data_IF_845991521413
#
_entry.id   IF_845991521413
#
_cell.length_a   1.000
_cell.length_b   1.000
_cell.length_c   1.000
_cell.angle_alpha   90.00
_cell.angle_beta   90.00
_cell.angle_gamma   90.00
#
_symmetry.space_group_name_H-M   'P 1'
#
loop_
_entity.id
_entity.type
_entity.pdbx_description
1 polymer ?
#
# COMPACT_ATOMS: atom_id res chain seq x y z
N UNK A 1 -18.32 -0.65 -5.12
CA UNK A 1 -18.48 0.92 -4.73
C UNK A 1 -17.37 0.75 -3.24
N UNK A 2 -17.40 1.77 -2.70
CA UNK A 2 -16.67 2.14 -1.35
C UNK A 2 -17.70 1.94 -0.18
N UNK A 3 -19.05 1.53 -0.62
CA UNK A 3 -19.94 0.95 -0.10
C UNK A 3 -20.28 -0.58 -0.13
N UNK A 4 -20.56 -1.90 1.10
CA UNK A 4 -21.43 -3.08 0.76
C UNK A 4 -22.47 -2.77 1.45
N UNK A 5 -23.86 -3.89 1.00
CA UNK A 5 -25.30 -3.98 1.70
C UNK A 5 -24.61 -5.31 2.14
N UNK A 6 -24.99 -5.25 4.02
CA UNK A 6 -24.91 -6.44 4.94
C UNK A 6 -26.08 -6.63 4.68
N UNK A 7 -26.52 -7.70 4.12
CA UNK A 7 -27.49 -9.03 3.67
C UNK A 7 -28.47 -9.33 5.21
N UNK A 8 -27.77 -9.53 5.92
CA UNK A 8 -28.61 -9.87 7.26
C UNK A 8 -28.72 -8.85 8.28
N UNK A 9 -27.96 -7.67 7.87
CA UNK A 9 -29.02 -6.00 8.60
C UNK A 9 -29.48 -5.69 8.21
N UNK A 10 -29.54 -5.70 6.90
CA UNK A 10 -30.08 -4.58 5.74
C UNK A 10 -29.66 -3.24 5.72
N UNK A 11 -28.56 -3.02 6.07
CA UNK A 11 -27.69 -1.42 6.11
C UNK A 11 -26.72 -1.68 5.17
N UNK A 12 -26.20 -0.27 4.49
CA UNK A 12 -25.07 -0.08 4.49
C UNK A 12 -23.81 0.27 5.25
N UNK A 13 -23.06 -0.66 4.96
CA UNK A 13 -21.37 -0.79 5.57
C UNK A 13 -20.61 -0.05 4.82
N UNK A 14 -19.19 0.87 5.33
CA UNK A 14 -18.27 1.01 4.17
C UNK A 14 -17.00 1.29 5.39
N UNK A 15 -15.70 1.58 5.66
CA UNK A 15 -15.10 2.22 5.74
C UNK A 15 -15.03 2.82 6.98
N UNK A 16 -15.39 3.17 8.38
CA UNK A 16 -15.15 4.46 9.17
C UNK A 16 -14.23 4.75 9.65
N UNK A 17 -12.60 4.24 9.03
CA UNK A 17 -11.86 4.62 9.76
C UNK A 17 -10.99 3.74 11.00
N UNK A 18 -11.94 2.52 11.39
CA UNK A 18 -11.86 2.27 12.77
C UNK A 18 -11.99 3.58 13.88
N UNK A 19 -13.16 4.26 13.43
CA UNK A 19 -13.67 5.14 14.41
C UNK A 19 -13.83 4.93 16.08
N UNK A 20 -14.42 3.79 15.99
CA UNK A 20 -14.37 3.08 17.45
C UNK A 20 -13.16 3.16 18.19
N UNK A 21 -12.05 2.74 17.97
CA UNK A 21 -10.46 2.87 17.89
C UNK A 21 -9.63 3.80 18.03
N UNK A 22 -9.83 5.44 16.89
CA UNK A 22 -9.41 6.04 17.29
C UNK A 22 -9.63 7.08 18.15
N UNK A 23 -11.02 6.92 18.62
CA UNK A 23 -12.00 7.82 19.74
C UNK A 23 -11.94 6.76 21.11
N UNK A 24 -11.29 5.63 21.12
CA UNK A 24 -11.33 4.73 22.24
C UNK A 24 -10.11 5.62 23.14
N UNK A 25 -10.63 5.93 24.37
CA UNK A 25 -9.50 6.49 25.28
C UNK A 25 -8.86 5.54 26.57
N UNK A 26 -9.42 4.69 26.25
CA UNK A 26 -8.83 3.24 26.99
C UNK A 26 -7.44 2.44 26.29
N UNK A 27 -7.65 3.11 25.20
CA UNK A 27 -5.64 2.85 24.62
C UNK A 27 -5.02 4.00 24.62
N UNK A 28 -3.74 3.09 24.95
CA UNK A 28 -2.69 3.97 24.86
C UNK A 28 -2.70 4.98 23.19
N UNK A 29 -2.28 6.51 23.10
CA UNK A 29 -2.23 6.99 22.44
C UNK A 29 -2.08 6.68 20.82
N UNK A 30 -0.33 5.51 21.05
CA UNK A 30 0.07 4.93 20.03
C UNK A 30 -0.52 4.11 19.39
N UNK A 31 -2.00 3.75 19.88
CA UNK A 31 -2.47 1.89 19.45
C UNK A 31 -3.81 2.50 19.40
N UNK A 32 -4.13 4.34 19.15
CA UNK A 32 -5.59 4.17 18.20
C UNK A 32 -5.08 4.81 16.93
N UNK A 33 -4.94 3.77 15.77
CA UNK A 33 -4.70 3.92 14.74
C UNK A 33 -5.57 2.51 14.59
N UNK A 34 -5.82 3.10 12.98
CA UNK A 34 -7.07 2.30 11.77
C UNK A 34 -6.20 0.58 12.18
N UNK A 35 -7.35 -0.49 11.82
CA UNK A 35 -6.59 -1.76 12.43
C UNK A 35 -5.54 -2.03 11.35
N UNK A 36 -6.14 -1.45 9.81
CA UNK A 36 -5.52 -2.11 8.35
C UNK A 36 -3.92 -1.25 9.00
N UNK A 37 -3.50 -0.14 9.23
CA UNK A 37 -2.42 0.78 9.86
C UNK A 37 -1.75 -0.65 10.56
N UNK A 38 -1.84 -0.58 11.70
CA UNK A 38 -1.61 -1.87 12.28
C UNK A 38 -1.42 -3.06 11.54
N UNK A 39 -1.87 -3.83 11.28
CA UNK A 39 -2.12 -5.07 10.55
C UNK A 39 -0.82 -4.83 9.71
N UNK A 40 -0.35 -3.89 8.96
CA UNK A 40 0.71 -3.93 7.80
C UNK A 40 1.82 -4.01 8.48
N UNK A 41 2.63 -4.88 7.97
CA UNK A 41 3.95 -5.25 8.56
C UNK A 41 4.82 -4.99 7.32
N UNK A 42 4.60 -4.68 6.49
CA UNK A 42 5.31 -3.36 5.44
C UNK A 42 5.15 -2.16 5.80
N UNK A 43 4.79 -1.62 6.47
CA UNK A 43 3.70 -0.19 6.84
C UNK A 43 3.45 0.40 5.44
N UNK A 44 2.65 0.11 4.83
CA UNK A 44 2.53 0.35 3.40
C UNK A 44 1.17 1.76 3.90
N UNK A 45 0.72 1.56 4.79
CA UNK A 45 -0.52 2.35 5.20
C UNK A 45 -0.16 3.15 6.40
N UNK A 46 -0.21 4.72 6.03
CA UNK A 46 0.07 5.56 6.78
C UNK A 46 -1.49 6.55 7.68
N UNK A 47 -1.43 7.16 9.00
CA UNK A 47 -2.90 7.29 9.43
C UNK A 47 -2.31 8.72 10.02
N UNK A 48 -2.89 10.04 9.84
CA UNK A 48 -2.77 11.00 10.70
C UNK A 48 -3.57 12.08 10.11
N UNK A 49 -3.43 13.09 10.60
CA UNK A 49 -4.06 14.39 9.74
C UNK A 49 -3.32 15.19 8.82
N UNK A 50 -4.46 14.87 7.62
CA UNK A 50 -3.77 15.55 6.27
C UNK A 50 -3.57 17.49 6.11
N UNK A 51 -4.48 17.88 7.36
CA UNK A 51 -4.64 19.20 7.33
C UNK A 51 -3.16 19.68 8.50
N UNK A 52 -2.72 19.21 9.01
CA UNK A 52 -1.34 19.09 9.80
C UNK A 52 -0.33 19.06 8.72
N UNK A 53 0.27 20.09 8.59
CA UNK A 53 1.62 20.03 7.87
C UNK A 53 2.80 19.37 8.67
N UNK A 54 3.05 19.28 9.85
CA UNK A 54 4.07 18.60 10.55
C UNK A 54 3.80 17.13 10.58
N UNK A 55 2.10 16.18 10.37
CA UNK A 55 2.05 14.97 10.35
C UNK A 55 2.74 14.24 9.63
N UNK A 56 3.06 12.77 10.01
CA UNK A 56 3.52 11.57 9.20
C UNK A 56 3.01 11.66 7.81
N UNK A 57 1.66 12.15 7.71
CA UNK A 57 1.06 11.77 6.09
C UNK A 57 0.90 13.00 5.52
N UNK A 58 1.41 14.04 5.97
CA UNK A 58 1.31 14.99 5.07
C UNK A 58 2.66 15.56 4.53
N UNK A 59 3.83 14.61 5.51
CA UNK A 59 5.48 14.88 4.84
C UNK A 59 5.27 14.10 4.54
N UNK A 60 4.75 12.66 4.08
CA UNK A 60 4.79 11.36 3.38
C UNK A 60 4.14 12.22 1.74
N UNK A 61 3.36 12.67 2.51
CA UNK A 61 2.18 12.97 0.81
C UNK A 61 3.26 14.26 0.04
N UNK A 62 3.75 15.07 0.53
CA UNK A 62 4.66 16.05 -0.32
C UNK A 62 6.12 15.64 -0.48
N UNK A 63 6.34 14.91 0.20
CA UNK A 63 7.74 14.65 -0.35
C UNK A 63 7.64 13.63 -0.91
N UNK A 64 7.01 12.59 -1.28
CA UNK A 64 6.68 11.10 -1.95
C UNK A 64 6.26 11.39 -3.09
N UNK A 65 5.30 12.96 -3.70
CA UNK A 65 4.53 12.77 -4.66
C UNK A 65 2.71 11.92 -4.53
N UNK A 66 2.42 12.33 -3.21
CA UNK A 66 1.12 11.63 -3.32
C UNK A 66 0.30 12.25 -3.80
N UNK A 67 -1.16 11.34 -4.22
CA UNK A 67 -1.84 11.82 -5.10
C UNK A 67 -3.65 11.39 -4.15
N UNK A 68 -4.54 12.23 -5.18
CA UNK A 68 -5.56 11.58 -4.73
C UNK A 68 -5.97 10.60 -6.12
N UNK A 69 -6.69 9.62 -5.22
CA UNK A 69 -7.46 8.52 -7.12
C UNK A 69 -8.45 9.17 -7.27
N UNK A 70 -8.54 8.92 -8.91
CA UNK A 70 -9.71 9.44 -9.33
C UNK A 70 -9.61 11.18 -9.38
N UNK A 71 -8.79 12.03 -9.73
CA UNK A 71 -9.48 13.72 -9.31
C UNK A 71 -10.30 14.15 -10.25
N UNK A 72 -10.53 13.31 -11.31
CA UNK A 72 -11.38 14.10 -12.24
C UNK A 72 -13.16 14.14 -12.04
N UNK A 73 -13.09 13.35 -10.64
CA UNK A 73 -14.72 12.96 -10.33
C UNK A 73 -14.93 13.91 -9.57
N UNK A 74 -13.98 14.80 -8.86
CA UNK A 74 -13.78 16.00 -7.91
C UNK A 74 -14.56 15.64 -6.31
N UNK A 75 -14.25 14.31 -5.93
CA UNK A 75 -14.37 13.60 -4.83
C UNK A 75 -13.76 14.09 -3.41
N UNK A 76 -12.45 14.73 -3.79
CA UNK A 76 -11.46 15.12 -2.75
C UNK A 76 -11.29 14.27 -1.68
N UNK A 77 -10.97 12.68 -2.03
CA UNK A 77 -10.87 11.97 -0.96
C UNK A 77 -9.87 12.35 -0.24
N UNK A 78 -10.43 11.76 1.37
CA UNK A 78 -9.48 12.02 2.49
C UNK A 78 -7.75 11.15 2.16
N UNK A 79 -8.15 10.04 1.66
CA UNK A 79 -7.03 8.89 1.10
C UNK A 79 -6.49 9.24 0.11
N UNK A 80 -4.74 9.54 0.33
CA UNK A 80 -4.28 9.79 -0.90
C UNK A 80 -2.93 8.24 -0.97
N UNK A 81 -2.57 8.14 -2.28
CA UNK A 81 -1.75 7.15 -2.93
C UNK A 81 -0.03 7.92 -3.21
N UNK A 82 0.79 7.00 -2.50
CA UNK A 82 2.06 7.14 -2.73
C UNK A 82 2.41 6.21 -4.27
N UNK A 83 3.28 7.15 -5.44
CA UNK A 83 3.72 6.54 -6.27
C UNK A 83 4.82 5.05 -5.70
N UNK A 84 4.54 4.28 -6.88
CA UNK A 84 5.30 3.23 -6.25
C UNK A 84 6.87 3.60 -6.86
N UNK A 85 8.13 3.72 -6.28
CA UNK A 85 9.51 3.39 -5.96
C UNK A 85 9.66 2.14 -6.81
N UNK A 86 11.00 2.31 -7.81
CA UNK A 86 11.54 0.95 -8.47
C UNK A 86 12.60 1.26 -7.59
N UNK A 87 12.65 -0.33 -7.02
CA UNK A 87 13.95 -0.40 -6.17
C UNK A 87 14.79 -1.25 -6.93
N UNK A 88 16.21 -0.49 -6.69
CA UNK A 88 17.04 -1.10 -7.19
C UNK A 88 18.07 -2.09 -6.67
N UNK A 89 17.50 -3.70 -6.42
CA UNK A 89 18.08 -4.76 -6.14
C UNK A 89 19.44 -5.01 -6.85
N UNK A 90 20.62 -5.07 -6.38
CA UNK A 90 21.68 -5.56 -6.58
C UNK A 90 21.72 -7.43 -6.52
N UNK A 91 21.50 -8.07 -7.40
CA UNK A 91 21.52 -9.47 -7.66
C UNK A 91 22.99 -9.85 -7.62
N UNK A 92 23.02 -10.68 -6.56
CA UNK A 92 24.34 -11.64 -6.67
C UNK A 92 24.60 -12.51 -7.84
N UNK A 93 25.60 -13.08 -8.25
CA UNK A 93 25.89 -14.15 -9.03
C UNK A 93 25.54 -15.28 -8.29
N UNK A 94 25.82 -15.36 -7.38
CA UNK A 94 25.21 -16.58 -6.24
C UNK A 94 23.64 -16.53 -6.17
N UNK A 95 22.61 -15.49 -6.60
CA UNK A 95 21.12 -15.41 -6.12
C UNK A 95 20.69 -15.44 -7.95
N UNK A 96 21.26 -15.85 -8.80
CA UNK A 96 20.58 -16.12 -10.24
C UNK A 96 20.21 -17.48 -10.18
N UNK A 97 20.86 -18.62 -9.12
CA UNK A 97 20.74 -20.02 -9.50
C UNK A 97 19.76 -19.95 -8.40
N UNK A 98 19.08 -20.88 -7.90
CA UNK A 98 17.99 -21.61 -7.43
C UNK A 98 18.56 -22.69 -6.75
N UNK A 99 19.12 -22.73 -5.58
CA UNK A 99 20.10 -23.86 -5.02
C UNK A 99 18.85 -25.16 -4.92
N UNK A 100 17.58 -24.57 -4.71
CA UNK A 100 16.30 -25.81 -4.28
C UNK A 100 15.63 -26.20 -5.48
N UNK A 101 16.21 -25.42 -7.21
CA UNK A 101 15.88 -26.35 -8.17
C UNK A 101 16.71 -27.00 -8.95
N UNK A 102 17.04 -28.41 -8.27
CA UNK A 102 18.13 -29.23 -8.72
C UNK A 102 17.68 -29.98 -9.86
N UNK A 103 16.72 -29.49 -11.06
CA UNK A 103 15.97 -30.43 -11.95
C UNK A 103 16.20 -29.25 -13.28
N UNK A 104 16.22 -28.01 -12.50
CA UNK A 104 15.65 -26.83 -13.57
C UNK A 104 14.82 -26.89 -14.21
N UNK A 105 13.97 -27.00 -13.80
CA UNK A 105 12.36 -27.37 -14.55
C UNK A 105 11.59 -25.97 -15.06
N UNK A 106 11.93 -25.22 -14.43
CA UNK A 106 11.93 -23.83 -14.25
C UNK A 106 12.66 -22.48 -14.95
N UNK A 107 13.42 -23.39 -15.92
CA UNK A 107 14.18 -22.66 -16.96
C UNK A 107 14.22 -22.95 -18.62
N UNK A 108 12.56 -23.80 -18.48
CA UNK A 108 12.43 -24.33 -19.74
C UNK A 108 11.56 -23.01 -20.77
N UNK A 109 11.66 -22.29 -21.03
CA UNK A 109 11.17 -21.33 -22.32
C UNK A 109 11.97 -19.67 -21.66
N UNK A 110 11.75 -19.24 -22.85
CA UNK A 110 12.62 -17.71 -23.35
C UNK A 110 13.16 -16.92 -22.14
N UNK A 111 13.72 -16.91 -21.25
CA UNK A 111 14.32 -15.39 -20.58
C UNK A 111 14.47 -14.62 -21.26
N UNK A 112 13.52 -13.35 -21.11
CA UNK A 112 13.97 -11.74 -21.33
C UNK A 112 15.26 -11.90 -21.38
N UNK A 113 16.05 -10.99 -22.65
CA UNK A 113 17.31 -10.57 -22.21
C UNK A 113 17.46 -9.67 -20.80
N UNK A 114 18.89 -9.39 -20.29
CA UNK A 114 18.96 -8.77 -19.14
C UNK A 114 18.80 -7.11 -19.06
N UNK A 115 18.99 -6.76 -20.78
CA UNK A 115 18.05 -5.39 -21.37
C UNK A 115 16.88 -5.15 -21.76
N UNK A 116 15.98 -6.44 -21.64
CA UNK A 116 14.52 -6.28 -22.44
C UNK A 116 13.63 -5.56 -20.82
N UNK A 117 13.10 -4.74 -21.75
CA UNK A 117 11.54 -3.60 -20.99
C UNK A 117 10.75 -4.99 -20.32
N UNK A 118 10.62 -4.74 -18.76
CA UNK A 118 10.05 -6.16 -17.17
C UNK A 118 8.53 -5.24 -17.62
N UNK A 119 7.96 -6.00 -16.98
CA UNK A 119 5.77 -5.73 -16.34
C UNK A 119 6.48 -4.41 -15.72
N UNK A 120 7.41 -4.31 -15.17
CA UNK A 120 8.24 -2.98 -13.90
C UNK A 120 8.53 -1.70 -14.96
N UNK A 121 8.60 -1.98 -16.06
CA UNK A 121 9.25 -0.62 -16.76
C UNK A 121 7.99 0.02 -17.47
N UNK A 122 6.52 -0.76 -17.71
CA UNK A 122 5.65 -0.06 -18.11
C UNK A 122 4.17 0.40 -17.18
N UNK A 123 4.75 0.36 -16.06
CA UNK A 123 4.10 0.71 -14.39
C UNK A 123 4.60 1.85 -13.59
#
# INVERSE_FOLDING_TARGET
GAREIDEKQKVMKKCTLCVDRIYDTSLAEIDRKPSCVKACPASARLFGDIHDSESEVSKAIRENGGYALMPEWGTHPSNHYLPRRKTNLKIHEDELERVDNPLKVDGQLPKPGKNEPTLDDFS
#
